data_IF_737254909003
#
_entry.id   IF_737254909003
#
_cell.length_a   1.000
_cell.length_b   1.000
_cell.length_c   1.000
_cell.angle_alpha   90.00
_cell.angle_beta   90.00
_cell.angle_gamma   90.00
#
_symmetry.space_group_name_H-M   'P 1'
#
loop_
_entity.id
_entity.type
_entity.pdbx_description
1 polymer ?
#
# COMPACT_ATOMS: atom_id res chain seq x y z
N UNK A 1 18.93 -7.47 -1.40
CA UNK A 1 18.73 -8.24 -0.22
C UNK A 1 17.48 -8.76 -0.12
N UNK A 2 17.15 -9.92 0.72
CA UNK A 2 15.70 -10.33 0.74
C UNK A 2 15.43 -10.11 1.97
N UNK A 3 14.27 -10.48 2.29
CA UNK A 3 13.10 -10.04 3.64
C UNK A 3 14.43 -10.28 4.81
N UNK A 4 14.39 -11.58 4.83
CA UNK A 4 15.44 -11.82 6.19
C UNK A 4 16.43 -10.81 6.02
N UNK A 5 17.39 -10.76 5.40
CA UNK A 5 18.76 -9.79 5.85
C UNK A 5 18.10 -8.05 6.19
N UNK A 6 17.01 -8.00 5.46
CA UNK A 6 16.33 -6.49 5.73
C UNK A 6 15.70 -6.41 7.31
N UNK A 7 14.91 -7.62 7.86
CA UNK A 7 14.66 -7.82 9.26
C UNK A 7 15.56 -7.99 10.34
N UNK A 8 16.74 -8.72 9.41
CA UNK A 8 18.31 -8.36 10.79
C UNK A 8 18.75 -6.78 10.31
N UNK A 9 18.81 -6.52 9.83
CA UNK A 9 19.43 -4.76 9.25
C UNK A 9 18.47 -3.94 10.11
N UNK A 10 16.77 -3.55 10.16
CA UNK A 10 16.07 -3.27 11.26
C UNK A 10 16.43 -4.10 12.62
N UNK A 11 16.58 -4.90 12.59
CA UNK A 11 17.35 -5.16 14.60
C UNK A 11 18.49 -4.40 14.73
N UNK A 12 19.29 -4.77 13.83
CA UNK A 12 20.76 -4.25 14.77
C UNK A 12 21.24 -3.35 13.96
N UNK A 13 20.25 -2.49 12.92
CA UNK A 13 20.78 -1.48 12.13
C UNK A 13 19.58 0.00 12.31
N UNK A 14 18.35 -0.01 13.11
CA UNK A 14 17.47 0.40 12.64
C UNK A 14 17.71 2.15 11.85
N UNK A 15 18.20 2.63 12.41
CA UNK A 15 18.58 4.20 12.21
C UNK A 15 18.81 4.04 11.06
N UNK A 16 20.13 3.07 10.51
CA UNK A 16 20.54 3.11 9.34
C UNK A 16 19.59 2.98 8.08
N UNK A 17 18.88 1.85 8.44
CA UNK A 17 17.93 1.39 7.72
C UNK A 17 16.95 2.68 7.58
N UNK A 18 16.24 3.40 8.52
CA UNK A 18 15.15 4.05 8.25
C UNK A 18 15.67 5.42 7.80
N UNK A 19 17.20 5.73 8.05
CA UNK A 19 17.38 7.29 7.18
C UNK A 19 17.66 6.43 5.59
N UNK A 20 17.52 5.35 5.66
CA UNK A 20 18.06 4.77 4.05
C UNK A 20 16.04 4.64 3.52
N UNK A 21 15.83 4.21 4.07
CA UNK A 21 13.90 4.31 3.79
C UNK A 21 13.20 6.05 3.60
N UNK A 22 13.69 6.88 4.41
CA UNK A 22 13.60 8.65 4.30
C UNK A 22 14.36 8.71 2.62
N UNK A 23 15.49 8.21 2.73
CA UNK A 23 16.28 8.96 1.34
C UNK A 23 15.52 8.45 0.08
N UNK A 24 15.24 6.74 0.18
CA UNK A 24 14.05 6.27 -0.86
C UNK A 24 12.75 7.40 -1.05
N UNK A 25 12.40 7.56 0.22
CA UNK A 25 10.71 8.26 -0.03
C UNK A 25 11.60 9.58 -0.57
N UNK A 26 12.18 10.52 0.05
CA UNK A 26 12.72 11.63 -0.33
C UNK A 26 12.77 11.61 -2.06
N UNK A 27 13.51 10.65 -3.00
CA UNK A 27 14.11 10.39 -3.87
C UNK A 27 12.40 10.63 -5.11
N UNK A 28 11.42 9.92 -4.59
CA UNK A 28 10.24 10.02 -5.16
C UNK A 28 9.25 11.40 -5.10
N UNK A 29 9.71 11.98 -4.53
CA UNK A 29 9.09 13.53 -4.59
C UNK A 29 9.00 14.39 -5.84
N UNK A 30 10.29 14.60 -6.39
CA UNK A 30 10.42 14.59 -8.11
C UNK A 30 9.12 14.19 -8.87
N UNK A 31 8.92 12.53 -8.82
CA UNK A 31 7.96 11.82 -9.86
C UNK A 31 6.20 12.31 -8.90
N UNK A 32 6.19 12.11 -7.72
CA UNK A 32 4.76 12.70 -7.48
C UNK A 32 4.45 14.37 -7.34
N UNK A 33 5.34 15.09 -7.60
CA UNK A 33 5.27 16.64 -8.31
C UNK A 33 5.32 16.38 -9.63
N UNK A 34 6.02 15.94 -10.82
CA UNK A 34 5.53 15.76 -11.97
C UNK A 34 4.16 14.50 -12.38
N UNK A 35 3.81 14.10 -11.75
CA UNK A 35 2.42 13.66 -11.55
C UNK A 35 1.42 14.64 -11.31
N UNK A 36 1.46 14.95 -10.15
CA UNK A 36 0.29 15.95 -9.97
C UNK A 36 0.21 17.53 -10.47
N UNK A 37 1.68 17.53 -10.98
CA UNK A 37 1.42 18.95 -12.00
C UNK A 37 1.03 18.52 -13.59
N UNK A 38 0.94 17.43 -14.02
CA UNK A 38 0.50 16.98 -15.30
C UNK A 38 -0.63 17.48 -15.91
N UNK A 39 -1.86 17.47 -14.68
CA UNK A 39 -2.71 17.72 -14.94
C UNK A 39 -3.75 17.21 -15.46
N UNK A 40 -3.70 15.99 -16.12
CA UNK A 40 -4.30 14.99 -16.98
C UNK A 40 -4.64 13.55 -15.85
N UNK A 41 -3.61 12.65 -15.25
CA UNK A 41 -4.23 12.00 -14.11
C UNK A 41 -5.23 11.78 -13.56
N UNK A 42 -5.83 11.41 -13.47
CA UNK A 42 -6.93 11.19 -12.31
C UNK A 42 -7.05 9.85 -11.97
N UNK A 43 -6.21 8.79 -11.44
CA UNK A 43 -5.94 7.46 -11.04
C UNK A 43 -4.89 7.19 -10.91
N UNK A 44 -3.95 7.27 -10.04
CA UNK A 44 -2.84 6.41 -9.49
C UNK A 44 -3.22 5.14 -8.52
N UNK A 45 -2.54 4.27 -9.40
CA UNK A 45 -2.48 2.73 -9.01
C UNK A 45 -1.36 1.97 -8.01
N UNK A 46 -1.43 2.19 -6.41
CA UNK A 46 -0.07 1.94 -5.99
C UNK A 46 0.31 0.23 -6.49
N UNK A 47 1.29 0.02 -6.84
CA UNK A 47 1.47 -1.56 -7.41
C UNK A 47 2.61 -2.53 -6.28
N UNK A 48 2.04 -2.15 -5.21
CA UNK A 48 2.34 -3.13 -4.00
C UNK A 48 2.26 -4.27 -4.01
N UNK A 49 2.57 -5.29 -3.21
CA UNK A 49 2.18 -6.78 -3.30
C UNK A 49 2.86 -6.97 -1.92
N UNK A 50 1.75 -6.67 -0.93
CA UNK A 50 1.83 -6.87 0.03
C UNK A 50 0.68 -8.22 0.87
N UNK A 51 2.15 -8.69 1.03
CA UNK A 51 1.57 -10.09 1.86
C UNK A 51 2.00 -10.02 3.29
N UNK A 52 0.50 -10.29 3.61
CA UNK A 52 0.95 -10.57 5.44
C UNK A 52 1.41 -12.08 6.07
N UNK A 53 2.15 -12.84 5.10
CA UNK A 53 2.91 -13.51 5.47
C UNK A 53 4.50 -13.25 5.93
N UNK A 54 4.41 -11.74 4.78
CA UNK A 54 5.78 -11.16 4.68
C UNK A 54 6.30 -10.39 5.38
N UNK A 55 5.02 -8.93 5.55
CA UNK A 55 4.61 -7.95 5.74
C UNK A 55 4.34 -7.93 7.84
N UNK A 56 5.15 -7.88 8.80
CA UNK A 56 4.08 -7.99 10.10
C UNK A 56 2.95 -6.93 10.23
N UNK A 57 1.59 -7.14 11.17
CA UNK A 57 1.09 -5.88 10.79
C UNK A 57 2.06 -4.62 11.90
N UNK A 58 2.70 -4.81 12.51
CA UNK A 58 4.04 -3.80 13.34
C UNK A 58 4.56 -3.07 12.52
N UNK A 59 5.23 -3.97 11.77
CA UNK A 59 6.14 -2.89 10.24
C UNK A 59 5.36 -2.57 9.33
N UNK A 60 4.18 -2.78 9.28
CA UNK A 60 2.77 -2.03 8.20
C UNK A 60 2.73 -0.77 8.91
N UNK A 61 1.79 -0.95 10.37
CA UNK A 61 2.07 0.24 10.98
C UNK A 61 3.06 1.36 10.88
N UNK A 62 4.61 1.15 11.29
CA UNK A 62 5.57 1.49 11.69
C UNK A 62 5.89 2.39 10.01
N UNK A 63 6.07 1.59 9.06
CA UNK A 63 6.62 2.09 7.47
C UNK A 63 5.47 2.27 6.91
N UNK A 64 4.92 1.49 6.38
CA UNK A 64 4.30 1.01 5.22
C UNK A 64 2.55 2.27 5.09
N UNK A 65 2.27 2.53 6.48
CA UNK A 65 0.74 3.08 6.31
C UNK A 65 1.68 4.42 5.98
N UNK A 66 2.35 5.25 7.17
CA UNK A 66 2.42 6.87 7.02
C UNK A 66 3.39 6.75 5.89
N UNK A 67 4.17 6.44 4.79
CA UNK A 67 4.62 6.54 3.43
C UNK A 67 3.05 6.24 2.50
N UNK A 68 1.80 5.92 2.44
CA UNK A 68 0.77 5.87 1.90
C UNK A 68 0.07 6.88 2.25
N UNK A 69 0.26 7.09 3.37
CA UNK A 69 -0.92 8.31 4.51
C UNK A 69 -0.20 10.03 3.46
N UNK A 70 1.11 9.66 3.55
CA UNK A 70 1.57 10.50 2.86
C UNK A 70 1.77 10.96 1.10
N UNK A 71 1.76 10.37 0.54
CA UNK A 71 1.37 9.81 -1.03
C UNK A 71 -0.15 9.45 -1.20
N UNK A 72 -0.92 9.08 -0.72
CA UNK A 72 -1.98 9.35 -1.04
C UNK A 72 -2.34 10.86 -1.06
N UNK A 73 -2.56 11.66 0.35
CA UNK A 73 -2.52 12.50 0.44
C UNK A 73 -2.25 13.67 -0.88
N UNK A 74 -1.27 13.86 -0.83
CA UNK A 74 -0.61 14.62 -2.07
C UNK A 74 -1.39 14.45 -3.33
N UNK A 75 -1.44 13.64 -3.62
CA UNK A 75 -2.34 12.99 -5.31
C UNK A 75 -3.79 13.60 -4.74
N UNK A 76 -4.43 13.10 -3.61
CA UNK A 76 -5.65 13.55 -3.07
C UNK A 76 -5.86 14.86 -3.25
N UNK A 77 -4.55 16.08 -3.06
CA UNK A 77 -4.96 17.51 -3.04
C UNK A 77 -4.34 18.37 -4.40
N UNK A 78 -4.55 16.92 -5.45
CA UNK A 78 -4.13 17.14 -6.78
C UNK A 78 -5.58 16.90 -7.79
N UNK A 79 -6.56 16.49 -6.66
CA UNK A 79 -7.73 15.66 -7.22
C UNK A 79 -7.51 14.35 -8.22
N UNK A 80 -6.38 13.72 -7.42
CA UNK A 80 -5.96 12.45 -8.06
C UNK A 80 -6.62 11.32 -7.16
N UNK A 81 -7.77 10.58 -7.48
CA UNK A 81 -7.48 9.06 -6.96
C UNK A 81 -6.57 8.14 -6.86
N UNK A 82 -6.59 7.18 -5.53
CA UNK A 82 -5.66 6.61 -5.63
C UNK A 82 -6.14 5.28 -5.29
N UNK A 83 -5.60 3.91 -5.66
CA UNK A 83 -5.96 2.31 -5.01
C UNK A 83 -4.59 1.96 -4.90
N UNK A 84 -4.81 0.49 -3.98
CA UNK A 84 -3.35 -0.08 -3.75
C UNK A 84 -3.67 -1.19 -4.57
N UNK A 85 -2.44 -1.96 -4.62
CA UNK A 85 -2.39 -3.23 -5.04
C UNK A 85 -2.43 -4.05 -3.87
N UNK A 86 -3.22 -5.65 -3.06
CA UNK A 86 -2.81 -6.06 -2.45
C UNK A 86 -3.10 -7.83 -2.67
N UNK A 87 -2.05 -8.41 -2.70
CA UNK A 87 -2.23 -9.91 -3.50
C UNK A 87 -1.80 -10.71 -2.38
N UNK A 88 -2.33 -11.70 -2.45
CA UNK A 88 -1.90 -13.00 -1.68
C UNK A 88 -3.00 -12.93 0.00
N UNK A 89 -1.72 -13.31 1.10
CA UNK A 89 -2.45 -13.27 2.57
C UNK A 89 -2.75 -12.06 2.70
N UNK A 90 -3.62 -11.68 3.59
CA UNK A 90 -4.20 -10.21 4.32
C UNK A 90 -5.48 -10.79 5.08
N UNK A 91 -5.26 -11.57 5.95
CA UNK A 91 -6.06 -11.70 7.07
C UNK A 91 -5.35 -10.57 8.41
N UNK A 92 -4.04 -11.13 8.51
CA UNK A 92 -3.68 -10.03 9.45
C UNK A 92 -3.45 -8.34 9.52
N UNK A 93 -3.51 -8.08 8.14
CA UNK A 93 -3.86 -7.11 7.75
C UNK A 93 -5.47 -6.23 7.43
N UNK A 94 -6.57 -7.20 7.60
CA UNK A 94 -8.14 -7.05 7.62
C UNK A 94 -8.46 -5.61 7.97
N UNK A 95 -8.25 -5.63 9.27
CA UNK A 95 -7.92 -4.34 10.35
C UNK A 95 -7.89 -3.20 9.89
N UNK A 96 -7.17 -2.64 8.57
CA UNK A 96 -6.58 -1.74 8.46
C UNK A 96 -7.26 -1.25 7.45
N UNK A 97 -7.92 -2.09 6.40
CA UNK A 97 -7.94 -2.20 5.20
C UNK A 97 -9.08 -0.52 4.39
N UNK A 98 -10.38 -1.05 5.57
CA UNK A 98 -11.03 0.23 5.45
C UNK A 98 -10.54 1.59 5.88
N UNK A 99 -9.23 1.97 6.58
CA UNK A 99 -9.06 3.20 7.10
C UNK A 99 -7.44 3.34 6.60
N UNK A 100 -7.12 2.31 5.32
CA UNK A 100 -6.01 2.53 4.26
C UNK A 100 -6.54 4.11 3.75
N UNK A 101 -5.50 5.12 3.05
CA UNK A 101 -5.96 6.47 2.44
C UNK A 101 -6.47 6.17 1.31
N UNK A 102 -6.19 5.04 0.23
CA UNK A 102 -7.00 4.86 -0.60
C UNK A 102 -8.28 4.73 -1.00
N UNK A 103 -8.63 5.37 -2.24
CA UNK A 103 -10.31 5.10 -2.36
C UNK A 103 -10.64 3.67 -3.03
N UNK A 104 -9.32 2.80 -3.71
CA UNK A 104 -9.79 1.83 -3.75
C UNK A 104 -8.55 1.01 -3.54
N UNK A 105 -9.01 -0.43 -3.27
CA UNK A 105 -8.19 -1.73 -3.14
C UNK A 105 -8.60 -2.85 -4.05
N UNK A 106 -7.12 -2.98 -4.71
CA UNK A 106 -6.84 -3.85 -6.39
C UNK A 106 -6.37 -5.43 -5.53
N UNK A 107 -6.93 -6.54 -6.16
CA UNK A 107 -6.56 -7.67 -6.38
C UNK A 107 -6.62 -8.65 -4.90
N UNK A 108 -7.34 -8.05 -3.93
CA UNK A 108 -8.02 -9.14 -2.81
C UNK A 108 -8.46 -10.12 -3.31
N UNK A 109 -7.70 -11.25 -2.64
CA UNK A 109 -7.52 -13.14 -3.23
C UNK A 109 -8.60 -13.70 -2.16
N UNK A 110 -10.06 -13.48 -2.01
CA UNK A 110 -10.59 -14.42 -0.74
C UNK A 110 -10.27 -16.19 -1.13
N UNK A 111 -10.81 -16.83 0.04
CA UNK A 111 -10.88 -18.21 -0.18
C UNK A 111 -11.28 -18.86 -1.87
N UNK A 112 -10.97 -19.70 -2.04
CA UNK A 112 -9.88 -20.27 -1.68
C UNK A 112 -8.40 -20.24 -2.28
N UNK A 113 -8.21 -19.20 -2.71
CA UNK A 113 -6.78 -18.66 -2.95
C UNK A 113 -6.14 -17.86 -1.96
N UNK A 114 -6.63 -16.88 -1.59
CA UNK A 114 -6.07 -16.35 0.17
C UNK A 114 -6.56 -16.86 1.33
N UNK A 115 -6.66 -16.17 2.35
CA UNK A 115 -6.77 -16.63 3.60
C UNK A 115 -7.95 -16.42 4.39
N UNK A 116 -8.53 -14.94 3.32
CA UNK A 116 -9.92 -14.55 4.02
C UNK A 116 -11.25 -14.88 3.26
N UNK A 117 -12.50 -15.34 3.83
CA UNK A 117 -13.71 -15.37 3.29
C UNK A 117 -14.56 -13.92 2.74
N UNK A 118 -14.85 -13.93 1.51
CA UNK A 118 -16.07 -12.97 1.06
C UNK A 118 -16.26 -11.49 2.24
N UNK A 119 -17.06 -12.78 2.60
CA UNK A 119 -18.11 -11.86 3.87
C UNK A 119 -16.75 -11.23 5.06
N UNK A 120 -15.65 -11.58 5.33
CA UNK A 120 -14.56 -10.87 6.20
C UNK A 120 -14.27 -9.64 5.16
N UNK A 121 -14.07 -9.98 4.20
CA UNK A 121 -13.43 -9.31 3.02
C UNK A 121 -13.84 -8.67 2.82
N UNK A 122 -15.84 -8.22 2.51
CA UNK A 122 -16.63 -6.94 2.54
C UNK A 122 -16.93 -6.47 3.55
N UNK A 123 -17.00 -7.03 4.97
CA UNK A 123 -16.86 -6.27 6.45
C UNK A 123 -15.82 -5.40 6.50
N UNK A 124 -14.57 -6.04 5.88
CA UNK A 124 -13.29 -5.18 6.24
C UNK A 124 -12.77 -3.42 4.93
N UNK A 125 -13.41 -3.83 4.28
CA UNK A 125 -13.14 -2.62 3.20
C UNK A 125 -13.94 -1.91 3.10
N UNK A 126 -15.05 -1.78 3.34
CA UNK A 126 -16.04 -0.78 3.87
C UNK A 126 -16.69 -0.16 2.43
N UNK A 127 -17.01 0.76 2.72
CA UNK A 127 -17.33 1.71 1.42
C UNK A 127 -16.24 1.95 0.21
N UNK A 128 -15.04 1.12 0.56
CA UNK A 128 -14.10 1.42 -0.78
C UNK A 128 -14.23 0.87 -1.95
N UNK A 129 -13.97 1.28 -2.70
CA UNK A 129 -13.98 0.46 -4.43
C UNK A 129 -13.00 -0.88 -4.39
N UNK A 130 -13.87 -1.75 -4.51
CA UNK A 130 -12.76 -3.16 -5.08
C UNK A 130 -12.91 -3.44 -6.35
N UNK A 131 -11.77 -3.98 -6.99
CA UNK A 131 -11.07 -4.05 -7.91
C UNK A 131 -10.82 -5.07 -8.53
N UNK A 132 -10.74 -5.80 -9.99
CA UNK A 132 -10.34 -6.90 -9.98
C UNK A 132 -8.57 -6.34 -10.57
N UNK A 133 -7.74 -7.61 -10.58
CA UNK A 133 -6.92 -7.44 -10.81
C UNK A 133 -6.69 -6.64 -12.20
N UNK A 134 -5.51 -5.99 -12.86
CA UNK A 134 -5.15 -6.22 -14.34
C UNK A 134 -5.91 -5.12 -14.95
N UNK A 135 -6.59 -4.24 -14.59
CA UNK A 135 -7.68 -2.94 -15.18
C UNK A 135 -6.42 -1.77 -15.30
N UNK A 136 -6.15 -1.58 -16.25
CA UNK A 136 -5.39 -0.18 -16.74
C UNK A 136 -6.58 0.31 -17.14
N UNK A 137 -6.81 1.85 -15.80
CA UNK A 137 -7.57 2.69 -15.91
C UNK A 137 -7.38 3.60 -17.18
N UNK A 138 -8.19 3.49 -18.60
CA UNK A 138 -8.01 4.34 -19.71
C UNK A 138 -9.00 5.20 -19.81
#
# INVERSE_FOLDING_TARGET
MGVENLIYALADYPEKVERLMEAIDDSYDSLYEGITSYGKVRIVNFGENIDGNIVSPKYFEKYCIPFYEKRSEQLRRAGIYTHIHIDGSFRSLLKYLGDLPFDGLEALTPLPQGDVSLEEMKEAVGDKVLLPPGQAYG
#
